data_IF_505933698859
#
_entry.id   IF_505933698859
#
_cell.length_a   1.000
_cell.length_b   1.000
_cell.length_c   1.000
_cell.angle_alpha   90.00
_cell.angle_beta   90.00
_cell.angle_gamma   90.00
#
_symmetry.space_group_name_H-M   'P 1'
#
loop_
_entity.id
_entity.type
_entity.pdbx_description
1 polymer ?
#
# COMPACT_ATOMS: atom_id res chain seq x y z
N UNK A 1 4.49 14.58 13.48
CA UNK A 1 5.15 14.64 12.09
C UNK A 1 5.16 15.51 10.83
N UNK A 2 5.78 15.95 11.26
CA UNK A 2 5.81 17.35 10.26
C UNK A 2 6.45 16.41 8.57
N UNK A 3 5.30 17.30 8.03
CA UNK A 3 5.50 16.84 6.62
C UNK A 3 4.79 15.76 5.72
N UNK A 4 3.75 14.90 6.55
CA UNK A 4 2.72 14.13 5.33
C UNK A 4 1.96 14.41 4.95
N UNK A 5 1.31 13.70 3.77
CA UNK A 5 0.52 14.03 3.06
C UNK A 5 -0.68 14.29 3.41
N UNK A 6 -1.69 15.71 3.09
CA UNK A 6 -2.90 15.55 4.09
C UNK A 6 -3.52 14.69 3.24
N UNK A 7 -4.21 13.29 3.50
CA UNK A 7 -5.23 12.38 2.60
C UNK A 7 -6.27 12.24 3.71
N UNK A 8 -7.20 12.76 3.09
CA UNK A 8 -8.57 13.04 3.40
C UNK A 8 -9.27 11.30 3.43
N UNK A 9 -10.04 10.67 4.34
CA UNK A 9 -10.26 9.30 3.96
C UNK A 9 -11.62 9.66 4.56
N UNK A 10 -12.70 8.71 3.86
CA UNK A 10 -13.95 8.81 3.70
C UNK A 10 -14.48 6.83 3.68
N UNK A 11 -15.10 6.78 4.41
CA UNK A 11 -15.30 5.51 4.54
C UNK A 11 -17.09 5.25 4.79
N UNK A 12 -17.24 4.57 4.30
CA UNK A 12 -19.30 4.31 4.29
C UNK A 12 -19.45 3.08 4.98
N UNK A 13 -21.02 3.23 5.62
CA UNK A 13 -20.97 1.93 6.20
C UNK A 13 -22.68 2.29 6.28
N UNK A 14 -23.23 1.55 7.32
CA UNK A 14 -24.90 1.76 7.16
C UNK A 14 -25.48 1.85 8.82
N UNK A 15 -26.38 2.66 9.52
CA UNK A 15 -26.88 2.65 10.45
C UNK A 15 -27.99 1.62 10.73
N UNK A 16 -28.63 1.87 12.22
CA UNK A 16 -29.34 0.65 12.84
C UNK A 16 -30.28 0.35 12.01
N UNK A 17 -30.74 0.88 11.21
CA UNK A 17 -31.96 0.60 9.98
C UNK A 17 -31.28 0.37 8.79
N UNK A 18 -30.22 0.05 8.72
CA UNK A 18 -29.57 -0.42 7.23
C UNK A 18 -29.48 0.31 5.88
N UNK A 19 -29.54 1.74 6.22
CA UNK A 19 -29.26 2.91 5.15
C UNK A 19 -27.93 3.28 5.11
N UNK A 20 -27.63 3.51 3.84
CA UNK A 20 -26.20 3.93 4.10
C UNK A 20 -25.79 5.10 4.65
N UNK A 21 -24.62 5.41 5.28
CA UNK A 21 -24.50 6.45 6.08
C UNK A 21 -22.76 6.69 5.55
N UNK A 22 -22.12 8.00 6.00
CA UNK A 22 -20.76 7.83 5.96
C UNK A 22 -20.41 7.63 7.41
N UNK A 23 -19.55 6.58 7.72
CA UNK A 23 -18.97 6.39 9.15
C UNK A 23 -17.80 7.37 9.65
N UNK A 24 -16.52 7.45 8.75
CA UNK A 24 -15.69 7.67 8.81
C UNK A 24 -15.81 9.03 7.91
N UNK A 25 -15.04 10.32 7.54
CA UNK A 25 -14.44 11.58 7.25
C UNK A 25 -13.62 12.62 7.81
N UNK A 26 -12.33 11.62 7.79
CA UNK A 26 -11.65 12.55 8.60
C UNK A 26 -10.28 12.91 7.51
N UNK A 27 -9.17 13.71 8.40
CA UNK A 27 -7.68 13.63 7.47
C UNK A 27 -6.61 12.55 8.31
N UNK A 28 -6.15 11.63 7.39
CA UNK A 28 -5.51 10.62 8.59
C UNK A 28 -4.68 11.47 9.10
N UNK A 29 -4.56 11.13 10.64
CA UNK A 29 -3.15 11.58 11.67
C UNK A 29 -2.61 10.02 11.72
N UNK A 30 -2.63 8.78 11.07
CA UNK A 30 -2.15 7.90 12.12
C UNK A 30 -1.44 7.13 10.85
N UNK A 31 0.00 8.01 10.41
CA UNK A 31 0.78 7.99 9.33
C UNK A 31 2.02 7.25 10.93
N UNK A 32 2.86 6.22 9.99
CA UNK A 32 3.86 5.93 11.00
C UNK A 32 4.90 5.76 10.31
N UNK A 33 5.96 5.70 10.77
CA UNK A 33 7.85 5.09 9.80
C UNK A 33 7.19 3.63 9.35
N UNK A 34 6.90 3.80 8.01
CA UNK A 34 7.41 2.44 7.27
C UNK A 34 9.05 1.86 7.16
N UNK A 35 9.13 0.96 6.27
CA UNK A 35 10.89 0.89 5.77
C UNK A 35 11.13 1.71 5.09
N UNK A 36 12.56 1.65 4.21
CA UNK A 36 13.25 2.26 3.88
C UNK A 36 12.87 3.89 4.08
N UNK A 37 12.98 4.32 4.99
CA UNK A 37 12.38 6.12 5.50
C UNK A 37 11.40 6.37 4.69
N UNK A 38 10.39 5.46 4.64
CA UNK A 38 9.22 5.87 3.99
C UNK A 38 8.22 6.17 5.27
N UNK A 39 6.77 7.08 5.18
CA UNK A 39 6.05 6.84 5.93
C UNK A 39 4.50 6.18 5.28
N UNK A 40 3.81 5.46 5.95
CA UNK A 40 3.00 4.71 6.07
C UNK A 40 1.77 5.24 6.62
N UNK A 41 0.32 5.05 5.81
CA UNK A 41 -0.71 5.61 6.75
C UNK A 41 -1.67 4.16 6.06
N UNK A 42 -2.60 3.39 6.65
CA UNK A 42 -2.79 2.63 6.03
C UNK A 42 -4.47 3.41 6.34
N UNK A 43 -5.05 2.92 5.19
CA UNK A 43 -6.60 3.76 4.93
C UNK A 43 -7.29 3.01 5.47
N UNK A 44 -7.72 1.04 4.59
CA UNK A 44 -8.29 0.08 5.18
C UNK A 44 -7.56 -1.31 5.32
N UNK A 45 -7.97 -2.07 5.80
CA UNK A 45 -7.56 -3.76 5.97
C UNK A 45 -8.57 -4.29 6.08
N UNK A 46 -8.60 -5.65 5.47
CA UNK A 46 -9.36 -7.03 5.26
C UNK A 46 -8.59 -8.08 5.77
N UNK A 47 -9.33 -9.30 6.10
CA UNK A 47 -8.85 -10.49 7.06
C UNK A 47 -9.42 -11.80 6.28
N UNK A 48 -10.21 -11.49 5.85
CA UNK A 48 -11.38 -12.36 5.54
C UNK A 48 -11.06 -12.00 3.34
N UNK A 49 -11.68 -13.46 2.99
CA UNK A 49 -12.21 -13.21 1.86
C UNK A 49 -13.23 -14.56 1.34
N UNK A 50 -14.32 -13.78 0.72
CA UNK A 50 -14.92 -12.62 0.30
C UNK A 50 -14.44 -11.63 1.95
N UNK A 51 -14.29 -10.17 1.51
CA UNK A 51 -14.03 -9.41 2.88
C UNK A 51 -15.70 -9.03 3.24
N UNK A 52 -15.61 -9.10 4.54
CA UNK A 52 -16.73 -8.56 5.42
C UNK A 52 -16.74 -7.42 4.93
N UNK A 53 -18.54 -6.39 5.09
CA UNK A 53 -18.78 -5.36 5.00
C UNK A 53 -19.31 -5.21 6.32
N UNK A 54 -19.31 -6.09 7.30
CA UNK A 54 -20.33 -6.10 8.73
C UNK A 54 -18.99 -5.71 9.88
N UNK A 55 -19.90 -4.94 10.61
CA UNK A 55 -19.05 -4.12 11.77
C UNK A 55 -19.02 -2.98 11.85
N UNK A 56 -18.48 -2.58 13.27
CA UNK A 56 -18.10 -0.88 13.24
C UNK A 56 -16.49 -0.66 13.12
N UNK A 57 -15.56 -1.79 13.28
CA UNK A 57 -14.21 -1.71 13.68
C UNK A 57 -13.84 -0.59 12.43
N UNK A 58 -12.67 0.25 12.83
CA UNK A 58 -11.99 0.77 11.72
C UNK A 58 -10.58 -0.17 11.04
N UNK A 59 -10.95 -0.50 10.24
CA UNK A 59 -10.00 -1.25 9.33
C UNK A 59 -8.49 -0.28 8.87
N UNK A 60 -8.55 0.90 9.11
CA UNK A 60 -7.38 1.75 8.50
C UNK A 60 -6.60 2.00 10.35
N UNK A 61 -6.95 1.56 11.19
CA UNK A 61 -6.56 1.76 12.79
C UNK A 61 -6.19 -0.05 13.14
N UNK A 62 -6.23 -0.81 12.05
CA UNK A 62 -5.74 -2.41 12.74
C UNK A 62 -4.72 -2.23 13.13
N UNK A 63 -4.23 -2.64 14.15
CA UNK A 63 -3.06 -2.81 15.16
C UNK A 63 -1.81 -3.55 14.50
N UNK A 64 -0.55 -3.33 14.36
CA UNK A 64 0.41 -4.24 14.17
C UNK A 64 1.31 -3.84 12.72
N UNK A 65 2.56 -4.53 12.70
CA UNK A 65 3.31 -3.98 11.37
C UNK A 65 3.31 -4.87 10.62
N UNK A 66 2.47 -5.15 9.31
CA UNK A 66 2.04 -5.99 8.30
C UNK A 66 2.67 -5.06 7.02
N UNK A 67 2.69 -5.68 6.24
CA UNK A 67 2.94 -5.77 4.43
C UNK A 67 1.52 -6.14 3.94
N UNK A 68 1.50 -7.61 4.34
CA UNK A 68 0.21 -8.65 3.77
C UNK A 68 -0.73 -8.86 4.84
N UNK A 69 -2.08 -9.20 4.64
CA UNK A 69 -2.62 -9.82 5.75
C UNK A 69 -3.22 -11.23 5.02
N UNK A 70 -2.92 -12.22 5.79
CA UNK A 70 -3.56 -13.49 4.96
C UNK A 70 -5.21 -13.67 4.81
N UNK A 71 -5.71 -14.28 3.79
CA UNK A 71 -6.48 -13.95 2.87
C UNK A 71 -7.14 -12.57 3.00
N UNK A 72 -6.59 -11.45 3.17
CA UNK A 72 -6.98 -10.34 3.36
C UNK A 72 -6.56 -9.06 2.30
N UNK A 73 -6.49 -7.85 2.67
CA UNK A 73 -6.18 -6.55 1.62
C UNK A 73 -5.72 -5.87 2.61
N UNK A 74 -4.93 -5.05 2.07
CA UNK A 74 -3.91 -3.81 3.02
C UNK A 74 -4.24 -2.65 1.89
N UNK A 75 -4.84 -1.77 2.15
CA UNK A 75 -4.83 -0.69 1.37
C UNK A 75 -4.40 0.80 1.84
N UNK A 76 -3.57 1.05 1.11
CA UNK A 76 -1.83 2.47 1.88
C UNK A 76 -2.40 3.12 1.46
N UNK A 77 -1.53 4.26 1.81
CA UNK A 77 -0.78 5.59 1.52
C UNK A 77 0.47 5.09 1.71
N UNK A 78 1.45 5.39 0.96
CA UNK A 78 3.09 5.55 1.04
C UNK A 78 3.77 7.06 0.54
N UNK A 79 4.66 7.39 1.71
CA UNK A 79 5.16 8.64 1.25
C UNK A 79 6.33 8.60 1.34
N UNK A 80 7.12 8.20 -0.13
CA UNK A 80 8.29 8.08 -0.68
C UNK A 80 9.36 9.28 -0.63
N UNK A 81 10.08 9.60 0.08
CA UNK A 81 11.45 11.17 0.21
C UNK A 81 12.29 10.94 -0.32
N UNK A 82 12.73 12.10 -1.13
CA UNK A 82 13.99 11.84 -1.56
C UNK A 82 15.20 11.26 -0.47
N UNK A 83 16.44 10.14 -1.40
CA UNK A 83 17.28 9.73 -0.50
C UNK A 83 16.38 8.26 0.29
N UNK A 84 15.24 7.66 0.11
CA UNK A 84 14.95 6.52 0.11
C UNK A 84 15.80 5.45 -0.10
N UNK A 85 15.62 5.06 1.32
CA UNK A 85 17.35 3.88 1.46
C UNK A 85 16.45 2.58 0.57
N UNK A 86 17.42 1.86 0.10
CA UNK A 86 17.27 0.74 -0.88
C UNK A 86 17.39 -0.44 -0.04
N UNK A 87 15.72 -0.77 -0.38
CA UNK A 87 14.65 -2.54 0.15
C UNK A 87 14.31 -3.24 -0.89
N UNK A 88 15.08 -3.91 -1.70
CA UNK A 88 14.77 -5.22 -2.13
C UNK A 88 14.08 -6.35 -1.58
N UNK A 89 12.55 -6.18 -2.23
CA UNK A 89 11.88 -7.47 -1.36
C UNK A 89 11.22 -7.83 -2.54
N UNK A 90 10.24 -8.95 -2.18
CA UNK A 90 8.90 -9.22 -2.73
C UNK A 90 7.94 -10.02 -1.77
N UNK A 91 6.67 -9.65 -2.28
CA UNK A 91 5.39 -10.33 -0.99
C UNK A 91 4.55 -10.70 -1.44
N UNK A 92 3.89 -11.96 -0.81
CA UNK A 92 3.07 -12.81 -1.08
C UNK A 92 1.91 -12.04 -1.69
N UNK A 93 1.69 -11.10 -2.84
CA UNK A 93 0.64 -10.06 -3.02
C UNK A 93 0.43 -9.97 -4.62
N UNK A 94 -0.65 -9.87 -4.77
CA UNK A 94 -0.90 -8.78 -6.01
C UNK A 94 -0.78 -7.32 -5.83
N UNK A 95 -0.04 -6.29 -6.26
CA UNK A 95 -0.01 -5.00 -5.56
C UNK A 95 -1.05 -4.01 -6.66
N UNK A 96 -1.52 -3.06 -6.48
CA UNK A 96 -2.45 -2.15 -7.65
C UNK A 96 -1.87 -0.87 -6.67
N UNK A 97 -1.00 0.22 -7.97
CA UNK A 97 -0.46 0.70 -7.26
C UNK A 97 -0.99 2.29 -8.03
N UNK A 98 -0.79 3.38 -7.61
CA UNK A 98 -1.40 4.39 -8.07
C UNK A 98 -0.20 5.53 -8.07
N UNK A 99 0.13 6.61 -9.03
CA UNK A 99 1.04 7.20 -8.51
C UNK A 99 0.11 8.53 -8.20
N UNK A 100 -0.01 9.23 -6.73
CA UNK A 100 -0.90 10.82 -6.58
C UNK A 100 -0.35 11.36 -6.97
N UNK A 101 1.11 11.84 -6.67
CA UNK A 101 1.98 13.09 -6.97
C UNK A 101 3.12 12.11 -6.90
N UNK A 102 4.25 13.13 -6.83
CA UNK A 102 5.73 13.32 -7.62
C UNK A 102 5.90 12.22 -9.01
N UNK A 103 6.90 11.58 -8.39
CA UNK A 103 7.45 10.92 -9.68
C UNK A 103 8.60 9.72 -8.80
N UNK A 104 8.68 8.15 -9.33
CA UNK A 104 9.41 7.70 -8.41
C UNK A 104 9.72 6.35 -9.79
N UNK A 105 11.28 5.96 -9.49
CA UNK A 105 11.89 4.13 -10.46
C UNK A 105 11.21 3.38 -9.65
N UNK A 106 11.25 2.29 -10.47
CA UNK A 106 10.90 0.91 -9.92
C UNK A 106 11.81 0.00 -10.28
N UNK A 107 12.71 -0.56 -9.79
CA UNK A 107 13.75 -1.41 -9.95
C UNK A 107 13.34 -2.95 -9.69
N UNK A 108 13.47 -3.59 -11.10
CA UNK A 108 13.27 -5.35 -10.71
C UNK A 108 14.57 -5.69 -10.25
N UNK A 109 14.54 -7.47 -10.07
CA UNK A 109 15.94 -7.89 -9.96
C UNK A 109 16.67 -7.89 -11.19
N UNK A 110 16.19 -7.78 -11.91
CA UNK A 110 16.86 -7.65 -13.66
C UNK A 110 17.67 -6.18 -13.66
N UNK A 111 17.77 -5.51 -12.86
CA UNK A 111 18.23 -3.80 -13.52
C UNK A 111 16.91 -3.26 -14.12
N UNK A 112 15.85 -3.67 -14.68
CA UNK A 112 14.86 -3.39 -15.45
C UNK A 112 14.58 -2.08 -14.30
N UNK A 113 14.43 -0.50 -15.09
CA UNK A 113 13.56 0.09 -14.13
C UNK A 113 12.50 0.59 -15.00
N UNK A 114 11.55 1.17 -14.39
CA UNK A 114 10.16 1.88 -14.78
C UNK A 114 10.37 2.97 -14.14
N UNK A 115 10.08 4.22 -14.57
CA UNK A 115 10.08 5.26 -14.43
C UNK A 115 8.63 5.84 -14.32
N UNK A 116 7.82 6.19 -13.38
CA UNK A 116 6.59 6.38 -12.74
C UNK A 116 6.37 7.46 -12.31
N UNK A 117 5.01 8.42 -13.22
CA UNK A 117 5.00 10.05 -12.18
C UNK A 117 3.44 9.74 -11.96
N UNK A 118 3.04 10.87 -11.48
CA UNK A 118 1.54 11.50 -10.98
C UNK A 118 0.62 10.86 -12.28
N UNK A 119 -0.34 10.24 -11.76
CA UNK A 119 -1.21 9.57 -12.48
C UNK A 119 -1.07 8.36 -13.37
N UNK A 120 -0.05 7.71 -13.14
CA UNK A 120 0.32 6.49 -13.44
C UNK A 120 -0.33 5.48 -12.78
N UNK A 121 -0.78 4.14 -13.43
CA UNK A 121 -0.79 3.21 -12.68
C UNK A 121 0.12 1.19 -12.63
N UNK A 122 0.15 1.46 -11.90
CA UNK A 122 0.97 -0.42 -12.03
C UNK A 122 0.32 -1.63 -11.38
N UNK A 123 0.48 -2.57 -11.82
CA UNK A 123 -0.22 -3.91 -11.45
C UNK A 123 1.63 -4.46 -10.80
N UNK A 124 1.62 -5.07 -9.81
CA UNK A 124 3.01 -5.82 -9.46
C UNK A 124 2.55 -7.07 -8.61
N UNK A 125 2.72 -7.86 -9.48
CA UNK A 125 2.39 -9.57 -9.60
C UNK A 125 3.80 -10.47 -8.58
N UNK A 126 4.07 -9.79 -6.96
CA UNK A 126 4.94 -10.72 -6.81
C UNK A 126 6.40 -10.51 -7.28
N UNK A 127 6.84 -9.64 -7.87
CA UNK A 127 8.07 -9.79 -8.65
C UNK A 127 9.00 -8.81 -7.53
N UNK A 128 10.16 -9.71 -7.06
CA UNK A 128 11.55 -8.74 -6.29
C UNK A 128 11.50 -7.47 -7.26
N UNK A 129 11.14 -6.33 -6.37
CA UNK A 129 11.35 -4.88 -6.42
C UNK A 129 12.36 -3.87 -5.49
N UNK A 130 12.22 -2.94 -5.82
CA UNK A 130 12.90 -1.81 -5.54
C UNK A 130 12.19 -0.07 -5.87
N UNK A 131 12.03 0.60 -4.82
CA UNK A 131 11.37 1.91 -4.80
C UNK A 131 13.05 2.82 -4.89
N UNK A 132 12.86 3.83 -5.66
CA UNK A 132 14.06 4.46 -5.78
C UNK A 132 13.24 6.00 -5.82
N UNK A 133 13.20 6.79 -4.88
CA UNK A 133 13.23 8.66 -5.60
C UNK A 133 14.30 8.90 -5.79
N UNK A 134 14.30 9.50 -6.78
CA UNK A 134 15.87 10.28 -7.62
C UNK A 134 15.72 11.88 -7.91
N UNK A 135 14.46 11.74 -7.43
CA UNK A 135 13.43 13.10 -7.36
C UNK A 135 14.22 14.62 -6.37
N UNK A 136 13.76 15.80 -5.89
CA UNK A 136 13.59 16.50 -4.68
C UNK A 136 12.26 16.54 -4.07
N UNK A 137 11.55 15.84 -4.56
CA UNK A 137 10.00 16.35 -4.06
C UNK A 137 9.67 14.89 -3.79
N UNK A 138 8.70 14.55 -2.66
CA UNK A 138 8.20 13.46 -1.94
C UNK A 138 7.20 12.90 -3.21
N UNK A 139 7.33 11.40 -3.38
CA UNK A 139 6.00 10.58 -4.39
C UNK A 139 5.05 10.03 -3.34
N UNK A 140 3.88 10.21 -3.71
CA UNK A 140 3.11 9.78 -2.89
C UNK A 140 2.36 8.78 -3.83
N UNK A 141 1.97 7.06 -2.94
CA UNK A 141 1.65 6.25 -3.93
C UNK A 141 0.56 5.95 -2.89
N UNK A 142 -0.51 5.56 -3.93
CA UNK A 142 -1.79 4.72 -2.91
C UNK A 142 -1.30 3.16 -3.38
N UNK A 143 -1.52 2.44 -2.56
CA UNK A 143 -1.44 0.71 -3.03
C UNK A 143 -2.31 0.08 -2.52
N UNK A 144 -2.58 -0.85 -2.93
CA UNK A 144 -3.68 -1.89 -2.36
C UNK A 144 -2.43 -3.01 -2.79
N UNK A 145 -2.22 -4.13 -1.70
CA UNK A 145 -1.81 -5.07 -1.63
C UNK A 145 -3.32 -6.45 -1.47
N UNK A 146 -3.00 -7.10 -1.80
CA UNK A 146 -4.38 -8.11 -2.47
C UNK A 146 -3.36 -9.40 -1.68
N UNK A 147 -3.41 -10.24 -0.32
CA UNK A 147 -3.15 -11.74 -0.58
C UNK A 147 -2.98 -12.39 -1.19
N UNK A 148 -2.00 -13.04 -2.21
CA UNK A 148 -2.07 -14.00 -3.30
C UNK A 148 -0.68 -14.84 -3.01
N UNK A 149 -0.99 -16.20 -3.12
CA UNK A 149 -0.02 -17.44 -3.72
C UNK A 149 1.15 -16.94 -3.81
N UNK A 150 2.32 -17.54 -3.30
CA UNK A 150 3.43 -17.46 -4.06
C UNK A 150 3.71 -17.77 -5.38
N UNK A 151 4.64 -17.26 -6.11
CA UNK A 151 4.24 -17.47 -7.58
C UNK A 151 5.28 -18.40 -7.78
N UNK A 152 4.72 -19.29 -8.91
CA UNK A 152 5.27 -20.28 -9.20
C UNK A 152 5.78 -19.96 -10.52
N UNK A 153 7.35 -19.85 -10.26
CA UNK A 153 7.53 -19.83 -11.88
C UNK A 153 9.52 -20.16 -11.87
N UNK A 154 9.80 -20.45 -13.08
CA UNK A 154 11.10 -21.15 -12.96
C UNK A 154 11.55 -22.57 -12.38
N UNK A 155 9.94 -23.26 -12.25
CA UNK A 155 10.12 -24.77 -11.92
C UNK A 155 10.13 -24.80 -10.32
N UNK A 156 9.52 -23.95 -9.81
CA UNK A 156 9.73 -23.78 -8.03
C UNK A 156 8.29 -22.63 -7.56
N UNK A 157 8.45 -22.40 -6.46
CA UNK A 157 7.89 -21.47 -5.35
C UNK A 157 8.61 -20.06 -5.47
N UNK A 158 7.79 -19.04 -5.43
CA UNK A 158 9.09 -18.16 -4.98
C UNK A 158 8.61 -17.83 -3.78
N UNK A 159 8.98 -17.40 -2.60
CA UNK A 159 8.64 -17.13 -1.42
C UNK A 159 8.81 -15.70 -1.27
N UNK A 160 8.16 -14.97 -0.50
CA UNK A 160 8.64 -13.29 0.41
C UNK A 160 9.23 -13.32 0.86
N UNK A 161 10.22 -12.26 0.51
CA UNK A 161 11.16 -11.98 1.58
C UNK A 161 11.25 -10.20 1.53
N UNK A 162 12.15 -9.73 2.80
CA UNK A 162 13.07 -8.10 3.09
C UNK A 162 11.77 -7.54 3.62
#
# INVERSE_FOLDING_TARGET
>A
MENVPKIRRVVTGHDENGRAVVKIDEVCSHFRPGRGNAFVCNVWTTDTSPASNDGDEDGGKRPGKFSTIENGSVFRILDFRPGLERRVHRTNSIDYIVVMSGEIDMELETGEEVHLQAGDVMVQRGTVHNWINRGTETCVLAVILIHANPVQAGGQALEAFG
#
